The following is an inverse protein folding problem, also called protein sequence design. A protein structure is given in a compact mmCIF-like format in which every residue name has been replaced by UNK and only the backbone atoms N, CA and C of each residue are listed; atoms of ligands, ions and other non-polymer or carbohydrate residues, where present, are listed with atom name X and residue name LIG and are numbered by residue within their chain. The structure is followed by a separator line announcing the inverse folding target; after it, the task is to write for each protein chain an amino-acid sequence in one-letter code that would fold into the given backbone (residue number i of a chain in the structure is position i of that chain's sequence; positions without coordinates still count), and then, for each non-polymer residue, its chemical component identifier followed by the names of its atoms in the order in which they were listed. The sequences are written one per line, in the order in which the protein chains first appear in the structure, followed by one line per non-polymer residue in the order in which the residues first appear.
data_IF_534434864028
#
_entry.id   IF_534434864028
#
_cell.length_a   1.000
_cell.length_b   1.000
_cell.length_c   1.000
_cell.angle_alpha   90.00
_cell.angle_beta   90.00
_cell.angle_gamma   90.00
#
_symmetry.space_group_name_H-M   'P 1'
#
loop_
_entity.id
_entity.type
_entity.pdbx_description
1 polymer ?
#
# COMPACT_ATOMS: atom_id res chain seq x y z
N UNK A 1 2.24 17.28 4.56
CA UNK A 1 1.51 16.68 5.26
C UNK A 1 -0.07 16.69 4.27
N UNK A 2 -0.36 15.63 4.15
CA UNK A 2 -1.53 15.10 3.02
C UNK A 2 -1.86 13.40 3.29
N UNK A 3 -3.09 13.37 4.46
CA UNK A 3 -3.09 12.23 4.78
C UNK A 3 -3.74 11.40 3.88
N UNK A 4 -3.88 9.94 3.78
CA UNK A 4 -4.08 8.72 2.86
C UNK A 4 -5.92 8.83 2.97
N UNK A 5 -6.56 8.88 1.63
CA UNK A 5 -7.75 9.57 1.53
C UNK A 5 -8.51 8.01 1.07
N UNK A 6 -7.68 7.35 0.34
CA UNK A 6 -8.18 6.25 0.09
C UNK A 6 -7.00 4.80 -0.98
N UNK A 7 -7.02 3.96 -0.10
CA UNK A 7 -6.36 2.61 -0.80
C UNK A 7 -7.09 1.79 -1.81
N UNK A 8 -6.67 2.15 -2.83
CA UNK A 8 -7.41 0.68 -3.96
C UNK A 8 -6.70 -0.34 -4.52
N UNK A 9 -7.42 -1.46 -4.93
CA UNK A 9 -6.34 -2.63 -5.77
C UNK A 9 -7.15 -2.82 -7.14
N UNK A 10 -6.23 -3.06 -8.10
CA UNK A 10 -7.05 -3.58 -8.99
C UNK A 10 -6.25 -4.91 -9.65
N UNK A 11 -6.90 -5.92 -10.40
CA UNK A 11 -6.73 -6.99 -10.81
C UNK A 11 -6.17 -6.66 -12.04
N UNK A 12 -5.18 -7.01 -12.81
CA UNK A 12 -4.45 -6.82 -14.38
C UNK A 12 -4.41 -8.27 -14.41
N UNK A 13 -4.73 -8.37 -16.08
CA UNK A 13 -4.43 -9.74 -16.61
C UNK A 13 -2.89 -9.13 -16.70
N UNK A 14 -2.33 -10.72 -16.90
CA UNK A 14 -2.91 -12.08 -16.93
C UNK A 14 -3.41 -12.29 -15.35
N UNK A 15 -1.81 -11.67 -14.47
CA UNK A 15 -2.40 -12.28 -13.19
C UNK A 15 -1.32 -11.33 -11.79
N UNK A 16 -1.67 -9.68 -12.43
CA UNK A 16 -0.88 -8.66 -11.53
C UNK A 16 -1.90 -8.16 -10.46
N UNK A 17 -1.76 -7.76 -9.27
CA UNK A 17 -2.58 -6.86 -8.25
C UNK A 17 -1.50 -5.49 -8.09
N UNK A 18 -2.19 -4.64 -8.39
CA UNK A 18 -1.55 -3.08 -8.47
C UNK A 18 -2.40 -2.76 -7.34
N UNK A 19 -1.85 -1.73 -6.60
CA UNK A 19 -2.11 -0.74 -5.41
C UNK A 19 -2.45 0.63 -5.53
N UNK A 20 -3.29 1.75 -5.60
CA UNK A 20 -3.07 3.06 -5.95
C UNK A 20 -3.63 3.41 -4.37
N UNK A 21 -2.69 4.65 -3.99
CA UNK A 21 -2.90 5.49 -3.26
C UNK A 21 -3.07 6.79 -3.43
N UNK A 22 -4.08 7.04 -3.05
CA UNK A 22 -4.77 8.60 -3.15
C UNK A 22 -4.57 9.22 -1.72
N UNK A 23 -3.66 10.86 -2.14
CA UNK A 23 -4.08 11.49 -0.64
C UNK A 23 -5.41 12.51 -0.56
N UNK A 24 -5.48 13.17 0.43
CA UNK A 24 -6.58 14.16 0.30
C UNK A 24 -6.53 15.10 -0.13
N UNK A 25 -5.49 15.19 -0.93
CA UNK A 25 -4.85 16.22 -2.02
C UNK A 25 -5.30 15.84 -3.39
N UNK A 26 -5.47 14.47 -3.49
CA UNK A 26 -5.56 14.26 -4.56
C UNK A 26 -4.79 13.66 -5.30
N UNK A 27 -3.80 13.96 -5.15
CA UNK A 27 -2.25 12.86 -5.40
C UNK A 27 -2.42 11.99 -5.36
N UNK A 28 -1.87 11.12 -5.93
CA UNK A 28 -1.73 9.77 -6.90
C UNK A 28 0.13 8.68 -6.58
N UNK A 29 0.12 7.72 -6.28
CA UNK A 29 1.31 6.83 -6.13
C UNK A 29 0.18 5.26 -6.59
N UNK A 30 0.96 5.08 -7.37
CA UNK A 30 1.17 3.09 -7.70
C UNK A 30 1.89 2.60 -7.17
N UNK A 31 1.56 1.21 -6.46
CA UNK A 31 2.57 0.09 -6.30
C UNK A 31 1.59 -1.27 -6.71
N UNK A 32 2.79 -2.13 -6.98
CA UNK A 32 2.33 -3.66 -6.92
C UNK A 32 2.62 -4.53 -5.94
N UNK A 33 1.73 -5.52 -5.81
CA UNK A 33 1.31 -6.60 -4.88
C UNK A 33 1.50 -7.82 -4.93
N UNK A 34 1.80 -8.14 -6.29
CA UNK A 34 1.44 -9.32 -6.76
C UNK A 34 2.19 -10.52 -5.98
N UNK A 35 1.17 -11.60 -5.90
CA UNK A 35 1.95 -13.11 -5.36
C UNK A 35 1.02 -13.85 -5.73
N UNK A 36 2.10 -14.66 -7.05
CA UNK A 36 0.86 -15.66 -7.83
C UNK A 36 0.31 -16.92 -7.36
N UNK A 37 -1.08 -17.01 -8.01
CA UNK A 37 -1.54 -17.85 -7.41
C UNK A 37 -2.50 -17.48 -5.43
N UNK A 38 -2.03 -16.44 -5.20
CA UNK A 38 -2.42 -16.09 -3.46
C UNK A 38 -2.97 -14.45 -3.71
N UNK A 39 -3.78 -14.18 -5.12
CA UNK A 39 -4.47 -13.07 -4.89
C UNK A 39 -5.57 -12.61 -3.99
N UNK A 40 -6.08 -13.12 -3.88
CA UNK A 40 -7.33 -12.99 -2.51
C UNK A 40 -6.98 -12.69 -1.32
N UNK A 41 -5.66 -13.73 -0.86
CA UNK A 41 -5.16 -13.15 0.44
C UNK A 41 -4.57 -11.86 0.87
N UNK A 42 -3.43 -11.14 -0.38
CA UNK A 42 -3.14 -10.52 -0.34
C UNK A 42 -4.30 -9.47 -0.54
N UNK A 43 -5.66 -9.08 -1.35
CA UNK A 43 -6.43 -8.26 -1.13
C UNK A 43 -7.63 -8.45 0.27
N UNK A 44 -7.34 -9.40 0.84
CA UNK A 44 -8.32 -9.30 2.49
C UNK A 44 -7.06 -8.74 3.12
N UNK A 45 -5.73 -8.53 2.88
CA UNK A 45 -4.44 -7.95 3.36
C UNK A 45 -4.94 -6.28 3.56
N UNK A 46 -4.86 -6.10 1.99
CA UNK A 46 -5.26 -5.27 1.63
C UNK A 46 -6.26 -3.97 2.19
N UNK A 47 -7.42 -4.73 2.09
CA UNK A 47 -8.77 -3.99 2.71
C UNK A 47 -8.40 -3.77 4.35
N UNK A 48 -7.80 -4.98 5.14
CA UNK A 48 -7.33 -4.99 6.28
C UNK A 48 -6.13 -3.29 6.49
N UNK A 49 -5.33 -2.96 5.60
CA UNK A 49 -4.61 -2.37 5.32
C UNK A 49 -5.55 -0.79 5.28
N UNK A 50 -6.38 -0.86 3.99
CA UNK A 50 -7.40 -0.09 3.80
C UNK A 50 -8.04 0.65 5.20
N UNK A 51 -8.56 -0.50 6.12
CA UNK A 51 -9.87 -0.05 7.30
C UNK A 51 -8.90 0.64 8.12
N UNK A 52 -7.16 -0.24 8.52
CA UNK A 52 -6.26 0.23 9.30
C UNK A 52 -5.49 1.85 8.97
N UNK A 53 -5.38 2.18 7.57
CA UNK A 53 -4.18 3.52 7.56
C UNK A 53 -4.82 4.57 6.75
N UNK A 54 -6.25 3.98 6.25
CA UNK A 54 -6.92 5.57 6.17
C UNK A 54 -7.08 6.76 7.16
N UNK A 55 -6.75 7.96 6.50
CA UNK A 55 -6.36 9.21 7.53
C UNK A 55 -5.25 9.17 8.06
N UNK A 56 -4.03 8.35 8.01
CA UNK A 56 -2.52 8.92 8.24
C UNK A 56 -2.25 9.48 7.20
N UNK A 57 -1.21 10.07 7.70
CA UNK A 57 -0.02 11.31 7.44
C UNK A 57 0.93 9.97 6.01
N UNK A 58 0.48 10.40 4.77
CA UNK A 58 0.85 9.49 3.74
C UNK A 58 2.81 9.66 3.46
N UNK A 59 3.26 11.09 4.20
CA UNK A 59 4.34 11.14 3.93
C UNK A 59 5.18 10.13 5.17
N UNK A 60 4.67 10.25 5.56
CA UNK A 60 5.26 9.05 7.19
C UNK A 60 5.49 7.52 6.50
N UNK A 61 5.89 7.32 5.49
CA UNK A 61 6.23 5.51 5.27
C UNK A 61 7.05 4.77 6.13
N UNK A 62 7.91 4.99 6.55
CA UNK A 62 8.50 4.65 7.62
C UNK A 62 7.57 4.16 8.59
N UNK A 63 6.73 4.79 9.25
CA UNK A 63 6.09 4.56 10.37
C UNK A 63 4.85 4.00 10.24
N UNK A 64 4.24 3.88 8.57
CA UNK A 64 3.17 3.06 8.18
C UNK A 64 3.60 1.93 8.18
N UNK A 65 4.89 1.33 7.24
CA UNK A 65 5.82 0.23 7.49
C UNK A 65 5.98 -0.25 8.89
N UNK A 66 6.66 0.23 9.73
CA UNK A 66 6.81 -0.06 11.13
C UNK A 66 5.41 -0.85 11.92
N UNK A 67 4.54 -0.32 11.69
CA UNK A 67 3.11 -0.58 11.85
C UNK A 67 2.64 -1.56 11.39
N UNK A 68 2.66 -1.79 10.10
CA UNK A 68 2.15 -3.16 9.15
C UNK A 68 2.80 -4.33 9.41
N UNK A 69 3.93 -4.21 10.00
CA UNK A 69 5.25 -5.22 9.88
C UNK A 69 5.15 -5.56 11.20
N UNK A 70 5.11 -4.85 12.57
CA UNK A 70 5.47 -5.26 13.72
C UNK A 70 4.07 -5.24 15.24
N UNK A 71 3.16 -4.43 14.50
CA UNK A 71 1.65 -4.44 15.22
C UNK A 71 1.02 -5.12 15.01
N UNK A 72 1.19 -6.39 14.18
CA UNK A 72 0.02 -7.40 13.71
C UNK A 72 0.71 -8.99 14.48
N UNK A 73 1.37 -8.63 15.47
CA UNK A 73 1.81 -9.44 16.27
C UNK A 73 2.46 -10.42 15.74
N UNK A 74 2.25 -11.36 14.79
CA UNK A 74 3.26 -12.22 14.10
C UNK A 74 3.78 -12.00 12.82
N UNK A 75 4.69 -11.77 12.43
CA UNK A 75 5.69 -11.11 11.20
C UNK A 75 5.78 -11.74 10.35
N UNK A 76 5.28 -10.85 8.81
CA UNK A 76 5.58 -11.68 7.18
C UNK A 76 5.06 -12.54 7.02
N UNK A 77 5.68 -13.23 6.52
CA UNK A 77 5.21 -14.45 5.63
C UNK A 77 4.74 -13.40 3.97
N UNK A 78 4.80 -14.48 3.43
CA UNK A 78 4.57 -14.32 2.06
C UNK A 78 3.80 -13.26 1.86
N UNK A 79 2.55 -13.63 2.17
CA UNK A 79 1.27 -12.93 1.62
C UNK A 79 1.06 -11.29 2.44
N UNK A 80 1.27 -10.94 3.66
CA UNK A 80 1.96 -9.83 4.32
C UNK A 80 2.62 -9.16 3.82
N UNK A 81 3.73 -9.85 3.58
CA UNK A 81 5.18 -9.07 2.81
C UNK A 81 4.73 -8.14 1.54
N UNK A 82 4.10 -9.08 0.84
CA UNK A 82 3.49 -8.93 -0.83
C UNK A 82 2.59 -7.68 -0.54
N UNK A 83 1.38 -7.45 0.21
CA UNK A 83 0.54 -6.77 0.58
C UNK A 83 1.27 -5.37 0.83
N UNK A 84 2.11 -5.28 1.76
CA UNK A 84 3.33 -4.27 2.36
C UNK A 84 3.94 -3.34 1.65
N UNK A 85 4.58 -4.31 0.56
CA UNK A 85 5.34 -4.13 -0.74
C UNK A 85 4.45 -3.33 -1.48
N UNK A 86 3.32 -3.94 -1.41
CA UNK A 86 2.80 -3.07 -2.80
C UNK A 86 2.00 -1.63 -1.86
N UNK A 87 1.69 -1.18 -0.60
CA UNK A 87 1.82 -0.08 -0.16
C UNK A 87 2.83 0.48 -0.17
N UNK A 88 4.07 0.37 0.12
CA UNK A 88 5.01 1.05 0.36
C UNK A 88 5.80 1.40 -1.12
N UNK A 89 5.74 0.59 -2.05
CA UNK A 89 6.01 0.97 -3.90
C UNK A 89 4.89 2.51 -3.88
N UNK A 90 4.15 2.03 -3.26
CA UNK A 90 2.79 3.08 -3.97
C UNK A 90 2.87 4.51 -2.86
N UNK A 91 3.17 4.39 -1.85
CA UNK A 91 3.60 5.62 -0.84
C UNK A 91 4.81 6.36 -1.41
N UNK A 92 6.42 5.73 -1.85
CA UNK A 92 7.22 6.09 -2.51
C UNK A 92 6.94 6.65 -3.48
N UNK A 93 5.99 5.94 -4.65
CA UNK A 93 5.85 6.80 -6.26
C UNK A 93 5.03 8.19 -5.68
N UNK A 94 3.58 8.51 -4.80
CA UNK A 94 3.43 9.51 -4.74
C UNK A 94 4.04 10.24 -3.98
N UNK A 95 5.35 10.20 -2.92
CA UNK A 95 6.09 11.63 -2.48
C UNK A 95 6.63 11.72 -3.29
N UNK A 96 7.39 10.61 -4.52
CA UNK A 96 8.46 11.20 -5.63
C UNK A 96 7.53 12.03 -6.45
N UNK A 97 6.20 11.84 -6.81
CA UNK A 97 5.76 12.51 -8.09
C UNK A 97 5.22 14.13 -6.92
N UNK A 98 4.88 13.97 -5.44
CA UNK A 98 4.94 14.87 -4.94
C UNK A 98 6.13 16.23 -4.76
N UNK A 99 7.08 15.53 -4.86
CA UNK A 99 8.65 16.64 -4.64
C UNK A 99 8.65 16.74 -6.17
N UNK A 100 8.35 15.80 -7.39
CA UNK A 100 9.29 16.10 -8.63
C UNK A 100 10.35 16.06 -8.81
N UNK A 101 10.31 14.80 -8.00
CA UNK A 101 11.93 13.84 -8.33
C UNK A 101 11.64 12.11 -8.99
N UNK A 102 12.15 11.42 -9.48
CA UNK A 102 12.40 10.04 -9.73
C UNK A 102 12.55 9.67 -7.83
#
# INVERSE_FOLDING_TARGET
MAPIAKIEYFRVPPRWLFVKITDSLGNVGWGEATLEGHTQSIEGTLDAYTTRFTGFEADNIEALWQDAYRKSFYRGGPVFMSALAGLDIALWDLKARKLGVP
#
